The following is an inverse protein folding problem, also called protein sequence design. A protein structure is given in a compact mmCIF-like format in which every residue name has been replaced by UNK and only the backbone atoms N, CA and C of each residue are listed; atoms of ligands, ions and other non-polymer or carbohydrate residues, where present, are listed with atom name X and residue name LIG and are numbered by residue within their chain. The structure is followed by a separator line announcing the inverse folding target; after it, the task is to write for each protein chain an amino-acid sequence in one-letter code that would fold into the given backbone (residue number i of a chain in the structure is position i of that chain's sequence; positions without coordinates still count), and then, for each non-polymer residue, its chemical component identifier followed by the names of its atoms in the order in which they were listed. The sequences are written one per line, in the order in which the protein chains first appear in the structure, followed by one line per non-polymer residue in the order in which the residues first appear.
data_IF_206069438670
#
_entry.id   IF_206069438670
#
_cell.length_a   1.000
_cell.length_b   1.000
_cell.length_c   1.000
_cell.angle_alpha   90.00
_cell.angle_beta   90.00
_cell.angle_gamma   90.00
#
_symmetry.space_group_name_H-M   'P 1'
#
loop_
_entity.id
_entity.type
_entity.pdbx_description
1 polymer ?
#
# COMPACT_ATOMS: atom_id res chain seq x y z
N UNK A 1 -6.81 -2.86 21.17
CA UNK A 1 -6.17 -3.86 19.99
C UNK A 1 -5.60 -3.31 18.59
N UNK A 2 -4.62 -2.68 18.72
CA UNK A 2 -3.51 -1.42 18.03
C UNK A 2 -4.11 -1.74 16.97
N UNK A 3 -4.82 -0.27 15.70
CA UNK A 3 -5.27 -0.62 14.59
C UNK A 3 -3.96 -0.89 13.46
N UNK A 4 -3.37 -2.21 13.43
CA UNK A 4 -2.04 -2.02 12.94
C UNK A 4 -2.85 -2.35 11.47
N UNK A 5 -2.17 -1.23 10.45
CA UNK A 5 -2.26 -1.88 8.94
C UNK A 5 -2.16 -3.18 8.39
N UNK A 6 -3.54 -3.51 8.06
CA UNK A 6 -3.29 -4.83 7.03
C UNK A 6 -2.48 -4.54 5.32
N UNK A 7 -1.56 -4.97 4.99
CA UNK A 7 -1.08 -4.85 4.10
C UNK A 7 -2.26 -5.58 2.45
N UNK A 8 -2.62 -6.59 3.15
CA UNK A 8 -3.30 -7.46 1.98
C UNK A 8 -4.78 -7.05 1.83
N UNK A 9 -5.53 -6.29 3.15
CA UNK A 9 -6.60 -5.84 2.75
C UNK A 9 -6.63 -4.24 2.25
N UNK A 10 -5.61 -3.47 2.26
CA UNK A 10 -5.71 -2.72 1.81
C UNK A 10 -5.20 -2.96 0.34
N UNK A 11 -4.57 -3.50 0.10
CA UNK A 11 -4.36 -4.22 -1.90
C UNK A 11 -5.90 -4.51 -2.27
N UNK A 12 -7.00 -5.51 -1.66
CA UNK A 12 -7.98 -5.51 -2.01
C UNK A 12 -8.73 -4.36 -2.16
N UNK A 13 -9.06 -3.23 -1.28
CA UNK A 13 -9.33 -2.63 -0.88
C UNK A 13 -9.08 -1.61 -2.40
N UNK A 14 -7.70 -1.26 -2.67
CA UNK A 14 -6.83 -0.83 -3.94
C UNK A 14 -7.74 -1.26 -4.92
N UNK A 15 -7.73 -2.48 -5.21
CA UNK A 15 -8.85 -3.34 -6.14
C UNK A 15 -9.84 -3.23 -6.58
N UNK A 16 -10.71 -2.77 -5.43
CA UNK A 16 -12.09 -2.58 -5.46
C UNK A 16 -12.44 -1.01 -5.65
N UNK A 17 -11.51 -0.35 -5.38
CA UNK A 17 -11.49 1.41 -5.39
C UNK A 17 -11.27 1.05 -7.53
N UNK A 18 -9.97 0.36 -8.47
CA UNK A 18 -10.17 0.68 -9.53
C UNK A 18 -10.84 0.11 -10.50
N UNK A 19 -11.81 -1.13 -9.26
CA UNK A 19 -13.09 -2.05 -10.28
C UNK A 19 -14.13 -0.38 -10.53
N UNK A 20 -14.40 -0.14 -9.31
CA UNK A 20 -15.23 1.05 -9.32
C UNK A 20 -15.37 2.15 -9.99
N UNK A 21 -13.74 2.49 -10.02
CA UNK A 21 -13.69 4.05 -10.88
C UNK A 21 -13.69 3.40 -12.47
N UNK A 22 -13.35 2.09 -12.77
CA UNK A 22 -14.15 1.82 -14.52
C UNK A 22 -15.10 1.53 -14.32
N UNK A 23 -16.42 1.78 -13.71
CA UNK A 23 -17.84 1.84 -13.92
C UNK A 23 -18.46 3.28 -14.53
N UNK A 24 -18.62 2.98 -15.60
CA UNK A 24 -19.37 4.03 -16.02
C UNK A 24 -20.68 5.03 -15.35
N UNK A 25 -21.00 5.00 -14.41
CA UNK A 25 -22.09 5.32 -13.70
C UNK A 25 -21.70 6.07 -12.44
N UNK A 26 -20.47 6.14 -12.22
CA UNK A 26 -20.01 7.11 -11.20
C UNK A 26 -19.70 8.18 -11.11
N UNK A 27 -20.21 8.87 -10.06
CA UNK A 27 -20.57 10.46 -9.86
C UNK A 27 -18.93 11.12 -9.50
N UNK A 28 -19.16 12.41 -10.49
CA UNK A 28 -17.96 12.99 -9.44
C UNK A 28 -17.50 12.84 -8.45
N UNK A 29 -18.14 13.11 -7.31
CA UNK A 29 -17.72 13.49 -5.93
C UNK A 29 -17.44 12.04 -5.50
N UNK A 30 -18.17 10.99 -5.74
CA UNK A 30 -18.09 9.58 -5.52
C UNK A 30 -16.38 9.08 -6.42
N UNK A 31 -15.85 9.73 -7.48
CA UNK A 31 -15.22 9.50 -8.36
C UNK A 31 -13.67 10.17 -7.56
N UNK A 32 -13.87 10.82 -7.03
CA UNK A 32 -12.84 12.18 -6.02
C UNK A 32 -12.40 11.67 -4.95
N UNK A 33 -13.44 11.33 -4.46
CA UNK A 33 -13.82 10.54 -2.94
C UNK A 33 -12.99 9.21 -2.95
N UNK A 34 -12.90 7.98 -3.93
CA UNK A 34 -12.69 7.35 -4.32
C UNK A 34 -11.05 7.08 -4.80
N UNK A 35 -10.79 8.05 -5.58
CA UNK A 35 -9.24 8.61 -5.46
C UNK A 35 -8.47 8.87 -4.70
N UNK A 36 -9.24 9.93 -4.05
CA UNK A 36 -8.53 10.35 -2.98
C UNK A 36 -8.20 9.06 -1.64
N UNK A 37 -9.17 8.10 -1.74
CA UNK A 37 -9.44 6.93 -0.72
C UNK A 37 -7.66 6.06 -1.13
N UNK A 38 -8.06 5.66 -2.37
CA UNK A 38 -6.80 4.76 -3.61
C UNK A 38 -5.29 5.59 -3.09
N UNK A 39 -5.35 6.91 -3.72
CA UNK A 39 -4.13 7.26 -2.85
C UNK A 39 -3.62 7.56 -1.39
N UNK A 40 -4.38 7.38 -0.67
CA UNK A 40 -3.91 7.02 0.73
C UNK A 40 -3.73 6.00 1.46
N UNK A 41 -4.43 4.99 0.86
CA UNK A 41 -3.94 3.36 0.47
C UNK A 41 -2.99 3.06 -0.04
N UNK A 42 -2.45 3.52 -1.48
CA UNK A 42 -1.28 3.74 -1.77
C UNK A 42 -0.08 3.96 -1.25
N UNK A 43 -0.09 5.21 -0.91
CA UNK A 43 0.87 5.59 0.38
C UNK A 43 1.35 5.19 1.19
N UNK A 44 0.37 4.27 1.99
CA UNK A 44 0.45 3.42 2.90
C UNK A 44 0.87 2.11 2.44
N UNK A 45 0.17 2.01 1.26
CA UNK A 45 1.31 0.64 1.09
C UNK A 45 3.03 0.25 0.82
N UNK A 46 3.11 1.63 0.05
CA UNK A 46 4.62 1.58 -0.03
C UNK A 46 5.11 2.20 1.12
N UNK A 47 4.59 2.70 2.28
CA UNK A 47 5.35 2.83 3.46
C UNK A 47 5.82 1.62 4.25
N UNK A 48 5.11 0.95 3.87
CA UNK A 48 5.09 -0.26 4.45
C UNK A 48 6.50 -1.70 3.69
N UNK A 49 5.81 -0.95 2.53
CA UNK A 49 7.37 -1.95 1.69
C UNK A 49 8.52 -1.38 1.93
N UNK A 50 8.61 0.32 2.41
CA UNK A 50 10.06 0.70 2.12
C UNK A 50 10.49 0.32 3.54
N UNK A 51 9.79 0.19 4.90
CA UNK A 51 9.96 -0.41 5.49
C UNK A 51 10.36 -1.95 6.06
N UNK A 52 9.39 -2.54 5.42
CA UNK A 52 9.97 -4.31 5.26
C UNK A 52 11.48 -4.08 4.20
N UNK A 53 11.80 -3.38 3.19
CA UNK A 53 13.42 -3.57 2.33
C UNK A 53 14.55 -3.10 3.45
N UNK A 54 13.77 -1.45 4.17
CA UNK A 54 14.88 -1.12 5.01
C UNK A 54 15.10 -2.38 6.21
N UNK A 55 14.06 -3.30 6.68
CA UNK A 55 14.44 -3.93 7.66
C UNK A 55 15.27 -5.25 6.94
N UNK A 56 14.77 -5.90 5.69
CA UNK A 56 16.03 -7.16 4.51
C UNK A 56 17.32 -6.23 4.37
N UNK A 57 17.46 -5.26 4.43
CA UNK A 57 18.46 -4.67 3.66
C UNK A 57 19.65 -4.40 5.06
N UNK A 58 19.30 -3.79 6.11
CA UNK A 58 19.51 -4.19 7.43
C UNK A 58 20.24 -5.73 8.34
N UNK A 59 19.02 -6.44 7.82
CA UNK A 59 19.57 -7.83 8.18
C UNK A 59 20.49 -8.45 6.78
N UNK A 60 20.29 -8.13 6.07
CA UNK A 60 21.49 -8.65 5.34
C UNK A 60 23.02 -7.80 5.39
N UNK A 61 22.74 -6.54 5.69
CA UNK A 61 23.80 -5.49 6.15
C UNK A 61 24.88 -6.24 7.25
N UNK A 62 23.85 -6.95 8.22
CA UNK A 62 24.71 -7.25 9.50
C UNK A 62 24.88 -8.56 9.30
N UNK A 63 24.66 -9.87 8.26
CA UNK A 63 25.01 -10.84 7.79
C UNK A 63 26.06 -10.59 6.89
N UNK A 64 26.17 -9.44 6.41
CA UNK A 64 27.86 -9.01 5.51
C UNK A 64 28.75 -8.55 5.82
N UNK A 65 29.37 -9.08 6.83
CA UNK A 65 30.30 -8.98 7.18
C UNK A 65 31.38 -10.19 6.55
N UNK A 66 30.87 -11.19 5.87
CA UNK A 66 31.48 -12.17 5.18
C UNK A 66 30.83 -12.11 4.01
N UNK A 67 30.96 -11.38 2.60
CA UNK A 67 30.87 -11.43 1.39
C UNK A 67 31.95 -10.46 0.70
N UNK A 68 33.20 -11.01 0.14
CA UNK A 68 33.96 -10.62 -0.27
C UNK A 68 33.64 -9.34 -1.10
#
# INVERSE_FOLDING_TARGET
MAKDFNFTKALSRLEEIVQKLEKQDLDLEESVNLLAEGLTLHKKCQDQLKHAQSKIDKLLSVKGGELK
#
